data_IF_972826713664
#
_entry.id   IF_972826713664
#
_cell.length_a   1.000
_cell.length_b   1.000
_cell.length_c   1.000
_cell.angle_alpha   90.00
_cell.angle_beta   90.00
_cell.angle_gamma   90.00
#
_symmetry.space_group_name_H-M   'P 1'
#
loop_
_entity.id
_entity.type
_entity.pdbx_description
1 polymer ?
#
# COMPACT_ATOMS: atom_id res chain seq x y z
N UNK A 1 -42.83 48.56 -34.01
CA UNK A 1 -42.91 47.30 -34.40
C UNK A 1 -41.97 46.77 -33.19
N UNK A 2 -42.83 46.09 -32.55
CA UNK A 2 -41.83 45.09 -30.92
C UNK A 2 -42.28 43.76 -31.02
N UNK A 3 -41.13 43.69 -31.72
CA UNK A 3 -41.26 41.61 -31.81
C UNK A 3 -41.27 41.30 -30.76
N UNK A 4 -41.98 40.20 -30.42
CA UNK A 4 -42.41 39.34 -29.14
C UNK A 4 -40.91 38.39 -29.39
N UNK A 5 -39.97 38.50 -27.87
CA UNK A 5 -39.07 37.35 -27.31
C UNK A 5 -39.52 36.29 -27.09
N UNK A 6 -39.25 35.61 -27.78
CA UNK A 6 -39.81 33.86 -27.87
C UNK A 6 -39.55 33.06 -26.52
N UNK A 7 -40.73 32.45 -25.86
CA UNK A 7 -40.30 31.84 -24.63
C UNK A 7 -39.30 30.94 -24.62
N UNK A 8 -38.47 30.37 -26.17
CA UNK A 8 -37.86 29.20 -25.74
C UNK A 8 -36.46 29.07 -24.87
N UNK A 9 -36.10 30.15 -24.52
CA UNK A 9 -35.18 30.64 -23.82
C UNK A 9 -34.98 30.09 -22.46
N UNK A 10 -36.32 29.82 -21.65
CA UNK A 10 -36.25 29.65 -20.24
C UNK A 10 -36.09 28.09 -19.71
N UNK A 11 -36.03 27.26 -20.59
CA UNK A 11 -35.68 25.26 -20.13
C UNK A 11 -34.69 25.01 -21.20
N UNK A 12 -33.89 25.21 -21.22
CA UNK A 12 -32.36 24.71 -21.21
C UNK A 12 -32.13 24.80 -19.22
N UNK A 13 -32.81 23.65 -18.49
CA UNK A 13 -32.57 22.72 -17.92
C UNK A 13 -30.81 22.80 -18.29
N UNK A 14 -30.36 23.26 -17.21
CA UNK A 14 -28.47 22.56 -17.34
C UNK A 14 -28.79 21.58 -16.10
N UNK A 15 -28.60 20.36 -17.18
CA UNK A 15 -28.70 18.86 -16.59
C UNK A 15 -27.13 18.98 -16.23
N UNK A 16 -26.58 19.74 -15.39
CA UNK A 16 -25.33 19.60 -14.82
C UNK A 16 -24.90 18.82 -14.64
N UNK A 17 -23.72 17.78 -15.60
CA UNK A 17 -23.50 16.33 -15.33
C UNK A 17 -23.37 16.03 -13.71
N UNK A 18 -23.93 14.70 -13.40
CA UNK A 18 -24.11 14.70 -11.66
C UNK A 18 -22.42 14.87 -11.51
N UNK A 19 -21.95 15.22 -9.95
CA UNK A 19 -20.67 15.00 -9.74
C UNK A 19 -19.68 13.42 -9.84
N UNK A 20 -19.51 13.13 -10.98
CA UNK A 20 -18.82 11.76 -11.21
C UNK A 20 -17.75 11.53 -9.45
N UNK A 21 -18.52 11.03 -8.89
CA UNK A 21 -17.60 10.72 -8.07
C UNK A 21 -16.01 9.80 -8.12
N UNK A 22 -14.89 10.72 -8.23
CA UNK A 22 -13.81 10.33 -8.83
C UNK A 22 -13.30 9.61 -7.47
N UNK A 23 -12.87 7.89 -7.40
CA UNK A 23 -12.51 7.23 -6.57
C UNK A 23 -11.09 7.71 -5.54
N UNK A 24 -11.40 7.88 -4.37
CA UNK A 24 -10.79 8.61 -3.34
C UNK A 24 -9.10 7.80 -3.49
N UNK A 25 -9.58 6.78 -3.80
CA UNK A 25 -8.06 5.66 -3.57
C UNK A 25 -7.64 5.05 -5.38
N UNK A 26 -7.61 5.86 -6.33
CA UNK A 26 -6.87 5.30 -7.65
C UNK A 26 -5.49 4.84 -7.54
N UNK A 27 -5.62 4.02 -6.22
CA UNK A 27 -3.76 3.38 -5.99
C UNK A 27 -3.47 2.47 -7.15
N UNK A 28 -2.16 2.81 -7.31
CA UNK A 28 -1.50 2.27 -8.65
C UNK A 28 -1.37 0.59 -8.21
N UNK A 29 -1.84 -0.38 -9.26
CA UNK A 29 -1.55 -1.75 -9.10
C UNK A 29 -0.87 -2.03 -8.06
N UNK A 30 0.64 -1.65 -8.13
CA UNK A 30 2.13 -2.11 -7.63
C UNK A 30 2.21 -1.45 -5.90
N UNK A 31 1.15 -0.60 -5.60
CA UNK A 31 1.06 0.00 -4.51
C UNK A 31 0.19 -1.14 -3.68
N UNK A 32 -1.15 -1.22 -4.06
CA UNK A 32 -1.93 -2.17 -3.96
C UNK A 32 -1.51 -3.77 -3.68
N UNK A 33 -0.49 -4.10 -4.68
CA UNK A 33 -0.34 -5.76 -4.43
C UNK A 33 0.90 -5.60 -3.95
N UNK A 34 1.90 -4.38 -3.10
CA UNK A 34 2.74 -4.70 -1.56
C UNK A 34 1.86 -4.52 -0.75
N UNK A 35 0.67 -3.30 -0.19
CA UNK A 35 -0.23 -3.22 0.60
C UNK A 35 -0.27 -5.01 0.69
N UNK A 36 -1.01 -5.98 -0.05
CA UNK A 36 -1.83 -6.91 0.01
C UNK A 36 -0.71 -7.47 0.39
N UNK A 37 0.80 -7.89 -0.44
CA UNK A 37 1.32 -9.38 0.37
C UNK A 37 1.92 -8.71 1.94
N UNK A 38 1.74 -7.31 2.46
CA UNK A 38 2.13 -7.24 3.66
C UNK A 38 1.01 -7.66 4.62
N UNK A 39 -0.08 -7.44 3.95
CA UNK A 39 -1.24 -7.86 4.96
C UNK A 39 -1.49 -9.14 5.41
N UNK A 40 -1.00 -10.25 3.83
CA UNK A 40 -1.07 -11.42 3.70
C UNK A 40 -0.03 -11.91 4.42
N UNK A 41 1.24 -11.51 4.04
CA UNK A 41 2.18 -11.96 5.52
C UNK A 41 1.83 -11.84 6.93
N UNK A 42 1.53 -10.99 6.98
CA UNK A 42 1.01 -10.35 8.43
C UNK A 42 -0.21 -11.12 9.06
N UNK A 43 -0.97 -11.85 8.48
CA UNK A 43 -2.22 -12.70 8.50
C UNK A 43 -1.38 -14.15 8.89
N UNK A 44 -0.61 -14.22 7.46
CA UNK A 44 -0.20 -15.68 8.21
C UNK A 44 0.46 -16.07 9.45
N UNK A 45 1.66 -14.87 9.91
CA UNK A 45 2.15 -14.58 11.09
C UNK A 45 1.43 -14.84 12.52
N UNK A 46 0.52 -13.95 12.15
CA UNK A 46 -0.53 -14.11 13.47
C UNK A 46 -1.80 -15.17 13.94
N UNK A 47 -2.04 -15.88 12.66
CA UNK A 47 -2.94 -16.74 12.41
C UNK A 47 -2.44 -18.34 12.16
N UNK A 48 -1.32 -18.65 11.08
CA UNK A 48 -0.99 -19.88 10.54
C UNK A 48 0.22 -20.55 11.25
N UNK A 49 0.86 -19.65 11.89
CA UNK A 49 2.08 -20.33 12.02
C UNK A 49 1.89 -20.74 13.76
N UNK A 50 3.04 -21.40 14.26
CA UNK A 50 3.05 -21.53 15.33
C UNK A 50 4.27 -20.87 16.10
N UNK A 51 4.05 -20.21 17.54
CA UNK A 51 5.33 -19.60 18.44
C UNK A 51 6.87 -19.53 17.53
N UNK A 52 7.13 -20.72 17.35
CA UNK A 52 8.26 -21.34 16.81
C UNK A 52 8.66 -21.08 15.68
N UNK A 53 7.87 -21.29 14.56
CA UNK A 53 7.73 -21.51 13.44
C UNK A 53 8.00 -20.08 13.15
N UNK A 54 7.11 -18.86 13.94
CA UNK A 54 7.25 -17.29 13.86
C UNK A 54 8.20 -16.78 14.08
N UNK A 55 8.75 -17.18 14.94
CA UNK A 55 10.54 -16.78 15.75
C UNK A 55 11.49 -17.19 14.98
N UNK A 56 11.08 -18.22 14.35
CA UNK A 56 11.93 -18.80 13.28
C UNK A 56 12.14 -18.18 11.69
N UNK A 57 11.06 -17.75 11.39
CA UNK A 57 10.68 -16.49 10.05
C UNK A 57 11.35 -15.52 10.54
N UNK A 58 10.88 -14.92 11.41
CA UNK A 58 11.18 -13.65 12.07
C UNK A 58 12.65 -13.85 11.95
N UNK A 59 13.67 -14.69 12.67
CA UNK A 59 15.11 -14.42 12.70
C UNK A 59 15.73 -14.97 11.48
N UNK A 60 15.09 -15.44 10.27
CA UNK A 60 15.37 -15.45 8.63
C UNK A 60 14.87 -14.44 8.33
N UNK A 61 14.29 -13.71 8.09
CA UNK A 61 13.60 -12.59 7.34
C UNK A 61 13.72 -11.40 8.18
N UNK A 62 13.88 -10.87 9.59
CA UNK A 62 14.47 -9.82 9.67
C UNK A 62 15.92 -9.51 9.60
N UNK A 63 15.85 -8.05 8.88
CA UNK A 63 17.16 -7.37 9.01
C UNK A 63 18.14 -7.47 10.47
N UNK A 64 19.15 -7.92 10.61
CA UNK A 64 19.71 -8.11 11.90
C UNK A 64 21.25 -7.48 11.23
N UNK A 65 21.52 -6.26 11.97
CA UNK A 65 22.99 -5.63 12.07
C UNK A 65 24.19 -6.53 12.14
N UNK A 66 23.77 -7.25 13.60
CA UNK A 66 25.19 -7.87 13.84
C UNK A 66 25.41 -9.30 12.91
N UNK A 67 24.33 -9.68 11.53
CA UNK A 67 25.06 -10.30 11.15
C UNK A 67 26.09 -10.05 10.12
N UNK A 68 26.27 -8.71 9.85
CA UNK A 68 27.74 -8.71 8.95
C UNK A 68 28.62 -7.96 9.67
N UNK A 69 28.86 -8.78 10.93
CA UNK A 69 29.49 -8.10 11.53
C UNK A 69 31.24 -8.54 11.94
N UNK A 70 31.13 -9.16 10.30
CA UNK A 70 31.95 -10.70 9.97
C UNK A 70 32.49 -11.40 11.24
N UNK A 71 31.58 -11.82 12.15
CA UNK A 71 31.45 -12.63 13.10
C UNK A 71 31.44 -13.53 13.17
N UNK A 72 30.00 -13.98 12.52
CA UNK A 72 29.29 -15.02 11.53
C UNK A 72 29.39 -15.05 10.03
N UNK A 73 28.85 -16.39 9.75
CA UNK A 73 29.05 -17.25 7.99
C UNK A 73 28.15 -16.08 7.62
N UNK A 74 28.16 -15.36 6.34
CA UNK A 74 27.01 -15.12 5.30
C UNK A 74 26.46 -16.17 5.01
N UNK A 75 25.30 -16.21 5.24
CA UNK A 75 24.26 -17.46 4.95
C UNK A 75 23.45 -16.60 4.39
N UNK A 76 22.40 -17.36 3.02
CA UNK A 76 21.52 -17.01 2.43
C UNK A 76 20.40 -15.85 3.09
N UNK A 77 19.80 -16.09 4.33
CA UNK A 77 19.29 -14.96 4.97
C UNK A 77 20.02 -13.96 5.49
N UNK A 78 21.46 -14.07 5.26
CA UNK A 78 22.42 -12.34 5.31
C UNK A 78 21.77 -11.19 3.86
N UNK A 79 21.87 -12.47 3.02
CA UNK A 79 21.50 -11.72 1.81
C UNK A 79 20.08 -11.35 1.10
N UNK A 80 19.40 -11.81 2.17
CA UNK A 80 17.73 -11.74 1.67
C UNK A 80 17.26 -10.89 2.58
N UNK A 81 17.32 -10.84 3.75
CA UNK A 81 17.27 -9.63 4.92
C UNK A 81 16.65 -8.46 4.83
N UNK A 82 17.66 -7.75 4.16
CA UNK A 82 17.71 -6.44 3.88
C UNK A 82 16.35 -6.05 2.38
N UNK A 83 15.87 -7.28 2.27
CA UNK A 83 14.76 -7.32 1.40
C UNK A 83 13.22 -7.56 1.83
N UNK A 84 13.62 -8.72 2.66
CA UNK A 84 12.23 -9.41 3.56
C UNK A 84 11.92 -8.58 4.32
N UNK A 85 12.75 -7.76 5.14
CA UNK A 85 12.32 -6.99 6.43
C UNK A 85 11.15 -5.77 5.99
N UNK A 86 11.14 -5.93 4.98
CA UNK A 86 10.37 -4.75 4.83
C UNK A 86 8.81 -4.82 5.05
N UNK A 87 8.43 -6.68 4.67
CA UNK A 87 7.27 -7.19 4.65
C UNK A 87 6.78 -7.33 5.99
N UNK A 88 7.43 -7.67 7.09
CA UNK A 88 7.28 -7.74 8.41
C UNK A 88 7.21 -6.79 9.02
N UNK A 89 6.09 -6.99 9.76
CA UNK A 89 5.26 -6.06 10.59
C UNK A 89 5.44 -6.79 12.47
N UNK A 90 5.23 -5.77 13.16
CA UNK A 90 5.45 -6.23 14.69
C UNK A 90 4.24 -6.21 14.91
N UNK A 91 3.33 -5.61 14.58
CA UNK A 91 1.80 -5.78 15.32
C UNK A 91 0.85 -5.00 14.10
N UNK A 92 -1.00 -4.98 14.34
CA UNK A 92 -2.08 -4.21 14.28
C UNK A 92 -1.50 -2.90 13.64
N UNK A 93 -1.07 -2.39 14.50
CA UNK A 93 -1.03 -0.75 14.37
C UNK A 93 0.06 0.04 13.38
N UNK A 94 1.41 -0.79 13.60
CA UNK A 94 2.34 -1.09 12.60
C UNK A 94 2.32 -0.65 11.30
N UNK A 95 1.66 -2.55 11.18
CA UNK A 95 0.89 -2.52 9.75
C UNK A 95 -0.29 -1.37 8.92
N UNK A 96 -1.23 -1.09 9.90
CA UNK A 96 -1.71 0.42 9.30
C UNK A 96 -1.42 1.31 8.83
N UNK A 97 -0.74 1.98 10.00
CA UNK A 97 0.38 3.33 9.51
C UNK A 97 1.12 2.95 8.73
N UNK A 98 1.95 2.10 8.35
CA UNK A 98 2.74 2.00 7.50
C UNK A 98 1.80 2.07 5.91
N UNK A 99 0.44 1.12 6.13
CA UNK A 99 0.22 0.87 4.66
C UNK A 99 -0.53 2.23 4.02
N UNK A 100 -0.94 3.26 5.38
CA UNK A 100 -1.35 4.11 5.09
C UNK A 100 -0.23 5.27 4.50
N UNK A 101 0.71 5.35 4.90
CA UNK A 101 1.96 5.86 4.49
C UNK A 101 2.40 5.49 3.32
N UNK A 102 2.01 4.21 2.66
CA UNK A 102 2.86 3.64 1.45
C UNK A 102 1.39 4.13 0.89
N UNK A 103 0.55 4.31 1.20
CA UNK A 103 -0.44 4.89 0.29
C UNK A 103 -0.75 5.98 -0.43
N UNK A 104 -0.33 6.76 0.73
CA UNK A 104 -0.08 8.64 0.96
C UNK A 104 1.30 8.58 -0.26
N UNK A 105 2.37 8.51 0.10
CA UNK A 105 3.47 8.40 -0.95
C UNK A 105 3.83 7.61 -1.53
N UNK A 106 3.66 6.47 -1.88
CA UNK A 106 4.35 5.64 -2.84
C UNK A 106 2.97 5.84 -3.91
N UNK A 107 2.10 6.11 -3.89
CA UNK A 107 1.25 6.34 -5.51
C UNK A 107 1.65 7.34 -5.73
N UNK A 108 1.85 8.65 -5.82
CA UNK A 108 2.51 9.52 -6.52
C UNK A 108 4.16 9.25 -6.95
N UNK A 109 4.72 8.37 -6.20
CA UNK A 109 5.90 8.21 -6.54
C UNK A 109 5.59 7.00 -8.00
N UNK A 110 4.99 5.91 -7.92
CA UNK A 110 4.61 5.07 -8.80
C UNK A 110 4.06 5.63 -9.49
N UNK A 111 3.15 6.54 -9.20
CA UNK A 111 2.35 7.21 -11.23
C UNK A 111 3.66 8.00 -11.52
N UNK A 112 4.45 8.26 -11.02
CA UNK A 112 6.03 9.33 -11.36
C UNK A 112 6.89 8.49 -12.45
N UNK A 113 7.68 7.29 -12.06
CA UNK A 113 8.23 6.82 -12.09
C UNK A 113 8.38 4.93 -12.73
N UNK A 114 6.71 4.35 -12.40
CA UNK A 114 6.66 3.38 -12.63
C UNK A 114 6.30 2.55 -11.33
#
# INVERSE_FOLDING_TARGET
MSEPVSPSEIEQTDDAPEPRREPIFNLPPVVLAVIGICVVVHLIRVYALTDDQDFALLVRAAFIPVRYSCRYDLDVYAFTSPFTYAFLHGGLAHLVINMVWLAAFGSPLANRYG
#
